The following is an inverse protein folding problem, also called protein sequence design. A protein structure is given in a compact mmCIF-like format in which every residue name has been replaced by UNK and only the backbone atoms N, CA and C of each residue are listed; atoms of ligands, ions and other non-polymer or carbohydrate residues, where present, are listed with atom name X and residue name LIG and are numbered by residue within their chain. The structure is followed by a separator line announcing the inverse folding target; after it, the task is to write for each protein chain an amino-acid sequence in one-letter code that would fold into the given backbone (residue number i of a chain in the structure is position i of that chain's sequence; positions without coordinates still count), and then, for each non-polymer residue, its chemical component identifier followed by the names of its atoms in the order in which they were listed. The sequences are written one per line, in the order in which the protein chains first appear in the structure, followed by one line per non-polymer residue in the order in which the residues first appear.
data_IF_446757664073
#
_entry.id   IF_446757664073
#
_cell.length_a   1.000
_cell.length_b   1.000
_cell.length_c   1.000
_cell.angle_alpha   90.00
_cell.angle_beta   90.00
_cell.angle_gamma   90.00
#
_symmetry.space_group_name_H-M   'P 1'
#
loop_
_entity.id
_entity.type
_entity.pdbx_description
1 polymer ?
#
# COMPACT_ATOMS: atom_id res chain seq x y z
N UNK A 1 -23.36 -19.11 65.18
CA UNK A 1 -24.33 -19.11 63.92
C UNK A 1 -24.08 -18.72 62.86
N UNK A 2 -23.23 -19.23 61.60
CA UNK A 2 -23.08 -19.10 61.26
C UNK A 2 -23.58 -18.38 59.59
N UNK A 3 -23.83 -17.08 59.49
CA UNK A 3 -25.27 -16.91 58.48
C UNK A 3 -24.19 -17.27 57.27
N UNK A 4 -24.56 -18.32 56.22
CA UNK A 4 -24.28 -18.89 55.29
C UNK A 4 -25.09 -17.53 54.37
N UNK A 5 -23.97 -16.99 53.78
CA UNK A 5 -24.16 -15.74 52.75
C UNK A 5 -24.87 -16.64 51.52
N UNK A 6 -26.34 -16.31 51.21
CA UNK A 6 -26.58 -17.08 49.74
C UNK A 6 -25.86 -15.89 49.03
N UNK A 7 -25.33 -16.67 48.18
CA UNK A 7 -24.53 -16.34 46.90
C UNK A 7 -25.57 -15.71 46.09
N UNK A 8 -25.87 -14.75 45.74
CA UNK A 8 -26.63 -14.43 44.64
C UNK A 8 -26.19 -14.92 43.15
N UNK A 9 -26.37 -15.79 42.54
CA UNK A 9 -25.91 -16.31 41.01
C UNK A 9 -26.44 -15.26 40.13
N UNK A 10 -27.40 -14.32 40.50
CA UNK A 10 -27.55 -13.66 39.35
C UNK A 10 -26.54 -13.03 39.40
N UNK A 11 -26.37 -12.30 40.04
CA UNK A 11 -24.65 -10.82 40.31
C UNK A 11 -23.53 -12.04 39.87
N UNK A 12 -23.30 -12.89 40.20
CA UNK A 12 -22.27 -13.57 39.92
C UNK A 12 -22.12 -14.16 38.26
N UNK A 13 -23.18 -14.03 38.07
CA UNK A 13 -23.16 -14.70 36.06
C UNK A 13 -23.07 -13.26 35.40
N UNK A 14 -23.81 -12.74 35.70
CA UNK A 14 -23.55 -10.61 35.01
C UNK A 14 -21.92 -10.38 35.47
N UNK A 15 -21.25 -10.83 35.87
CA UNK A 15 -20.12 -10.12 36.42
C UNK A 15 -19.05 -11.05 35.68
N UNK A 16 -19.44 -12.30 35.19
CA UNK A 16 -18.36 -13.35 34.72
C UNK A 16 -18.90 -12.70 32.92
N UNK A 17 -20.21 -12.09 32.74
CA UNK A 17 -20.27 -11.95 31.45
C UNK A 17 -19.35 -11.03 31.16
N UNK A 18 -19.63 -9.66 31.60
CA UNK A 18 -18.59 -8.62 31.69
C UNK A 18 -17.15 -8.90 31.73
N UNK A 19 -16.84 -9.79 32.70
CA UNK A 19 -15.48 -10.32 32.04
C UNK A 19 -15.11 -10.78 31.15
N UNK A 20 -16.29 -11.87 30.76
CA UNK A 20 -15.77 -11.99 29.04
C UNK A 20 -16.15 -10.99 27.93
N UNK A 21 -16.53 -10.34 27.89
CA UNK A 21 -16.80 -9.20 26.69
C UNK A 21 -15.08 -7.78 27.75
N UNK A 22 -15.26 -8.15 28.17
CA UNK A 22 -13.74 -7.23 28.91
C UNK A 22 -12.45 -7.87 28.46
N UNK A 23 -12.82 -9.38 28.40
CA UNK A 23 -11.23 -10.16 27.59
C UNK A 23 -11.49 -10.04 26.48
N UNK A 24 -12.34 -10.15 25.57
CA UNK A 24 -12.47 -9.91 24.31
C UNK A 24 -11.90 -8.49 23.74
N UNK A 25 -12.35 -7.56 24.67
CA UNK A 25 -12.31 -5.85 24.21
C UNK A 25 -10.56 -6.20 24.50
N UNK A 26 -10.01 -6.46 25.68
CA UNK A 26 -8.70 -6.09 25.89
C UNK A 26 -7.55 -7.16 24.96
N UNK A 27 -8.15 -8.41 24.16
CA UNK A 27 -7.87 -9.45 23.29
C UNK A 27 -7.89 -8.86 21.85
N UNK A 28 -8.28 -8.00 21.43
CA UNK A 28 -8.98 -7.26 20.44
C UNK A 28 -7.86 -5.96 20.72
N UNK A 29 -7.98 -5.36 21.74
CA UNK A 29 -6.47 -4.30 21.50
C UNK A 29 -5.26 -4.61 21.07
N UNK A 30 -4.94 -5.75 22.04
CA UNK A 30 -3.77 -6.28 22.14
C UNK A 30 -3.88 -6.40 20.83
N UNK A 31 -4.08 -7.46 19.83
CA UNK A 31 -4.59 -7.65 18.55
C UNK A 31 -4.09 -6.28 17.64
N UNK A 32 -4.62 -5.11 17.77
CA UNK A 32 -4.11 -3.63 17.40
C UNK A 32 -2.48 -3.38 17.62
N UNK A 33 -2.14 -3.05 18.65
CA UNK A 33 -1.18 -3.00 19.05
C UNK A 33 0.22 -3.67 18.59
N UNK A 34 -0.35 -5.21 18.34
CA UNK A 34 0.81 -6.02 17.71
C UNK A 34 1.02 -6.32 16.42
N UNK A 35 0.07 -4.92 15.72
CA UNK A 35 -0.20 -5.10 14.13
C UNK A 35 0.85 -3.84 13.96
N UNK A 36 2.25 -4.22 13.60
CA UNK A 36 2.78 -3.29 13.33
C UNK A 36 3.14 -2.73 12.12
N UNK A 37 2.76 -1.05 12.02
CA UNK A 37 2.64 -0.45 11.04
C UNK A 37 2.63 1.01 11.72
N UNK A 38 2.92 2.12 10.54
CA UNK A 38 3.18 3.70 11.55
C UNK A 38 1.22 3.92 11.68
N UNK A 39 1.41 4.90 12.93
CA UNK A 39 0.15 5.40 13.13
C UNK A 39 -0.96 5.67 12.53
N UNK A 40 -0.86 5.32 10.76
CA UNK A 40 -1.77 6.30 9.92
C UNK A 40 -1.71 5.21 8.98
N UNK A 41 -1.84 4.10 8.87
CA UNK A 41 -2.15 2.96 8.10
C UNK A 41 -3.94 2.97 7.76
N UNK A 42 -4.44 2.37 7.11
CA UNK A 42 -5.98 1.68 6.98
C UNK A 42 -6.30 1.04 7.61
N UNK A 43 -5.43 -0.02 7.60
CA UNK A 43 -5.45 -1.49 8.55
C UNK A 43 -5.45 -0.53 10.12
N UNK A 44 -4.98 0.02 10.37
CA UNK A 44 -4.83 0.43 12.01
C UNK A 44 -6.15 0.85 12.53
N UNK A 45 -6.30 2.19 11.67
CA UNK A 45 -7.88 3.00 11.37
C UNK A 45 -8.74 1.93 11.63
N UNK A 46 -9.34 0.92 10.60
CA UNK A 46 -10.13 0.30 10.07
C UNK A 46 -10.40 -0.65 11.64
N UNK A 47 -9.21 -1.29 12.03
CA UNK A 47 -9.05 -2.13 12.91
C UNK A 47 -9.79 -1.65 14.52
N UNK A 48 -9.27 -0.20 14.78
CA UNK A 48 -9.51 0.61 15.95
C UNK A 48 -10.79 0.65 15.83
N UNK A 49 -11.78 0.97 14.74
CA UNK A 49 -13.07 1.33 14.42
C UNK A 49 -13.95 0.02 14.85
N UNK A 50 -13.10 -1.09 14.16
CA UNK A 50 -13.97 -2.42 14.49
C UNK A 50 -13.87 -2.24 16.26
N UNK A 51 -13.11 -2.14 16.78
CA UNK A 51 -12.39 -2.72 17.89
C UNK A 51 -13.48 -1.74 18.71
N UNK A 52 -13.74 -0.40 18.84
CA UNK A 52 -14.80 0.59 19.45
C UNK A 52 -16.02 0.14 18.92
N UNK A 53 -16.71 -0.18 17.91
CA UNK A 53 -17.73 -0.98 17.75
C UNK A 53 -18.37 -0.09 16.55
N UNK A 54 -17.77 1.01 16.07
CA UNK A 54 -18.21 1.75 15.15
C UNK A 54 -17.75 1.10 13.47
N UNK A 55 -19.16 0.20 13.49
CA UNK A 55 -18.96 -0.52 12.43
C UNK A 55 -19.14 -0.10 10.80
N UNK A 56 -20.15 0.97 11.07
CA UNK A 56 -20.58 1.65 9.72
C UNK A 56 -19.46 2.59 9.74
N UNK A 57 -18.79 3.49 10.65
CA UNK A 57 -17.34 4.27 9.87
C UNK A 57 -16.51 3.18 9.58
N UNK A 58 -15.82 1.94 10.25
CA UNK A 58 -14.67 1.25 9.53
C UNK A 58 -15.69 0.95 7.96
N UNK A 59 -16.49 0.79 7.35
CA UNK A 59 -16.47 0.56 6.04
C UNK A 59 -16.53 1.88 5.02
N UNK A 60 -16.78 2.68 5.63
CA UNK A 60 -17.04 4.05 5.38
C UNK A 60 -15.52 4.33 4.98
N UNK A 61 -14.79 4.24 5.90
CA UNK A 61 -13.30 4.37 5.92
C UNK A 61 -12.39 3.72 4.77
N UNK A 62 -12.97 2.54 4.89
CA UNK A 62 -12.25 1.39 3.47
C UNK A 62 -13.00 2.26 2.12
N UNK A 63 -14.25 2.29 2.03
CA UNK A 63 -14.94 3.17 0.44
C UNK A 63 -14.01 4.34 0.59
N UNK A 64 -13.64 5.24 1.44
CA UNK A 64 -12.64 6.63 1.51
C UNK A 64 -11.87 6.28 0.61
N UNK A 65 -11.06 5.00 1.42
CA UNK A 65 -9.94 5.20 0.86
C UNK A 65 -9.82 4.19 -0.33
N UNK A 66 -10.42 3.68 -0.88
CA UNK A 66 -10.49 3.39 -2.27
C UNK A 66 -11.03 4.51 -3.40
N UNK A 67 -12.15 5.53 -2.80
CA UNK A 67 -12.15 6.84 -3.48
C UNK A 67 -10.65 7.60 -3.73
N UNK A 68 -9.69 7.86 -2.80
CA UNK A 68 -8.93 9.08 -2.37
C UNK A 68 -7.51 7.86 -3.53
N UNK A 69 -7.67 6.48 -3.53
CA UNK A 69 -6.49 6.11 -4.40
C UNK A 69 -7.63 5.97 -5.93
N UNK A 70 -8.18 6.28 -6.10
CA UNK A 70 -8.79 6.37 -7.36
C UNK A 70 -8.03 6.55 -8.33
N UNK A 71 -7.10 7.27 -8.67
CA UNK A 71 -5.73 7.85 -9.05
C UNK A 71 -5.17 6.22 -9.68
N UNK A 72 -5.39 5.40 -9.33
CA UNK A 72 -4.94 4.12 -10.23
C UNK A 72 -5.94 3.26 -10.70
N UNK A 73 -6.38 2.52 -11.60
CA UNK A 73 -7.48 2.29 -11.94
C UNK A 73 -6.87 0.77 -11.82
N UNK A 74 -5.76 0.25 -12.25
CA UNK A 74 -5.21 -1.34 -11.84
C UNK A 74 -5.25 -1.56 -10.37
N UNK A 75 -5.05 -0.47 -9.84
CA UNK A 75 -5.32 -0.69 -7.75
C UNK A 75 -7.06 -1.06 -7.38
N UNK A 76 -7.98 -0.13 -7.97
CA UNK A 76 -9.25 -0.57 -7.85
C UNK A 76 -9.88 -2.28 -8.20
N UNK A 77 -9.38 -3.00 -9.55
CA UNK A 77 -9.97 -3.87 -9.74
C UNK A 77 -9.55 -4.78 -9.27
N UNK A 78 -7.75 -4.79 -9.09
CA UNK A 78 -7.50 -5.64 -7.98
C UNK A 78 -7.57 -5.56 -6.39
N UNK A 79 -8.14 -4.46 -5.59
CA UNK A 79 -8.76 -4.72 -4.35
C UNK A 79 -9.88 -4.80 -4.13
N UNK A 80 -10.60 -4.57 -5.11
CA UNK A 80 -12.11 -4.50 -5.09
C UNK A 80 -12.35 -5.88 -4.19
N UNK A 81 -12.27 -6.96 -4.74
CA UNK A 81 -12.23 -8.21 -4.29
C UNK A 81 -12.08 -7.86 -2.48
N UNK A 82 -10.88 -7.72 -1.93
CA UNK A 82 -9.84 -7.90 -0.96
C UNK A 82 -11.71 -6.84 -0.19
N UNK A 83 -11.83 -5.87 -0.44
CA UNK A 83 -12.37 -4.53 0.09
C UNK A 83 -13.73 -5.17 0.87
N UNK A 84 -14.40 -6.22 -0.70
CA UNK A 84 -15.47 -7.14 -0.60
C UNK A 84 -15.89 -8.07 0.66
N UNK A 85 -14.39 -8.70 0.71
CA UNK A 85 -14.20 -9.11 2.21
C UNK A 85 -14.56 -8.67 3.73
N UNK A 86 -13.44 -7.55 3.27
CA UNK A 86 -13.38 -6.70 4.69
C UNK A 86 -14.67 -6.26 5.24
N UNK A 87 -15.90 -5.80 3.71
CA UNK A 87 -17.10 -5.88 4.31
C UNK A 87 -17.88 -6.70 4.87
N UNK A 88 -17.88 -7.92 4.85
CA UNK A 88 -18.42 -9.16 4.85
C UNK A 88 -18.15 -9.60 5.79
N UNK A 89 -16.75 -9.75 6.79
CA UNK A 89 -16.11 -9.26 7.95
C UNK A 89 -16.58 -8.45 8.35
N UNK A 90 -16.75 -7.58 8.49
CA UNK A 90 -17.00 -6.46 9.50
C UNK A 90 -18.67 -6.75 9.55
N UNK A 91 -19.68 -7.29 8.92
CA UNK A 91 -20.86 -7.29 9.09
C UNK A 91 -20.92 -8.27 10.06
N UNK A 92 -20.07 -9.62 9.62
CA UNK A 92 -19.99 -10.48 10.03
C UNK A 92 -19.48 -10.73 11.95
N UNK A 93 -18.77 -9.72 12.04
CA UNK A 93 -18.24 -9.36 13.65
C UNK A 93 -19.17 -8.45 14.06
N UNK A 94 -19.98 -7.67 13.20
CA UNK A 94 -20.87 -6.73 13.76
C UNK A 94 -22.45 -7.79 14.52
N UNK A 95 -22.39 -8.75 13.35
CA UNK A 95 -23.60 -9.51 13.99
C UNK A 95 -23.41 -10.29 15.39
N UNK A 96 -22.26 -10.50 15.50
CA UNK A 96 -22.01 -11.48 16.14
C UNK A 96 -21.88 -11.01 17.76
N UNK A 97 -21.39 -9.61 18.05
CA UNK A 97 -20.88 -8.85 18.56
C UNK A 97 -22.29 -8.58 19.40
N UNK A 98 -23.51 -8.19 18.59
CA UNK A 98 -24.47 -7.17 19.00
C UNK A 98 -25.72 -8.35 18.65
N UNK A 99 -25.31 -9.61 19.14
CA UNK A 99 -25.94 -10.83 18.98
C UNK A 99 -26.98 -10.90 20.47
N UNK A 100 -28.45 -10.65 20.68
CA UNK A 100 -28.83 -10.01 21.63
C UNK A 100 -29.45 -11.41 22.35
N UNK A 101 -28.75 -12.21 22.17
CA UNK A 101 -29.07 -14.30 22.43
C UNK A 101 -27.77 -14.15 23.53
N UNK A 102 -26.66 -13.49 23.04
CA UNK A 102 -25.39 -14.32 23.92
C UNK A 102 -25.55 -14.74 25.06
N UNK A 103 -26.18 -13.68 26.16
CA UNK A 103 -26.54 -13.74 27.82
C UNK A 103 -27.53 -14.79 27.85
N UNK A 104 -28.02 -15.67 27.30
CA UNK A 104 -28.89 -16.27 27.27
C UNK A 104 -28.30 -17.56 26.92
N UNK A 105 -26.96 -17.61 26.09
CA UNK A 105 -26.95 -18.91 25.78
C UNK A 105 -25.43 -19.74 26.31
N UNK A 106 -25.36 -20.86 26.59
CA UNK A 106 -24.19 -21.52 27.43
C UNK A 106 -22.42 -20.92 27.07
N UNK A 107 -22.29 -21.41 27.92
CA UNK A 107 -20.56 -20.86 28.06
C UNK A 107 -19.87 -21.04 26.96
N UNK A 108 -19.83 -22.62 26.42
CA UNK A 108 -19.43 -22.70 25.48
C UNK A 108 -19.90 -22.67 24.28
N UNK A 109 -21.28 -21.95 24.14
CA UNK A 109 -21.63 -21.16 23.22
C UNK A 109 -20.85 -19.96 22.82
N UNK A 110 -21.14 -19.43 24.38
CA UNK A 110 -20.52 -17.79 24.05
C UNK A 110 -19.25 -17.73 23.86
N UNK A 111 -18.13 -18.67 23.67
CA UNK A 111 -16.87 -18.57 23.83
C UNK A 111 -16.84 -19.30 22.33
N UNK A 112 -17.83 -19.75 22.23
CA UNK A 112 -17.47 -20.46 20.42
C UNK A 112 -17.76 -18.72 19.83
N UNK A 113 -18.29 -18.29 19.69
CA UNK A 113 -18.92 -16.77 19.38
C UNK A 113 -17.58 -16.12 19.41
N UNK A 114 -17.08 -15.77 20.36
CA UNK A 114 -15.96 -15.04 21.26
C UNK A 114 -14.47 -15.32 19.88
N UNK A 115 -14.09 -16.89 19.81
CA UNK A 115 -13.55 -17.33 18.80
C UNK A 115 -13.65 -16.85 17.46
N UNK A 116 -14.56 -17.05 17.50
CA UNK A 116 -14.93 -16.74 15.77
C UNK A 116 -15.02 -15.59 15.13
N UNK A 117 -15.01 -14.63 16.40
CA UNK A 117 -15.10 -12.67 16.57
C UNK A 117 -13.93 -12.84 16.18
N UNK A 118 -12.60 -13.04 16.82
CA UNK A 118 -11.40 -13.05 16.76
C UNK A 118 -10.71 -13.72 15.77
N UNK A 119 -11.12 -14.67 14.89
CA UNK A 119 -10.74 -15.64 13.88
C UNK A 119 -11.16 -14.39 12.57
N UNK A 120 -12.55 -14.17 12.94
CA UNK A 120 -13.14 -12.89 11.80
C UNK A 120 -12.35 -11.46 11.51
N UNK A 121 -11.46 -11.46 13.00
CA UNK A 121 -10.54 -9.79 13.39
C UNK A 121 -9.28 -10.08 12.56
N UNK A 122 -8.78 -10.93 13.04
CA UNK A 122 -7.41 -11.73 12.49
C UNK A 122 -7.39 -11.92 10.48
N UNK A 123 -8.96 -12.66 10.20
CA UNK A 123 -8.70 -12.38 8.50
C UNK A 123 -9.03 -10.89 7.73
N UNK A 124 -9.65 -10.32 8.55
CA UNK A 124 -9.95 -9.24 8.67
C UNK A 124 -8.51 -8.26 7.98
N UNK A 125 -7.84 -8.35 9.34
CA UNK A 125 -6.63 -7.85 9.46
C UNK A 125 -5.21 -8.26 8.41
N UNK A 126 -5.81 -9.20 8.16
CA UNK A 126 -4.82 -10.13 6.77
C UNK A 126 -5.20 -9.59 5.54
N UNK A 127 -6.49 -8.90 5.49
CA UNK A 127 -6.95 -8.58 4.28
C UNK A 127 -6.46 -6.88 3.57
N UNK A 128 -6.48 -6.40 5.08
CA UNK A 128 -6.40 -5.06 4.67
C UNK A 128 -4.46 -4.87 4.64
N UNK A 129 -3.96 -5.87 5.07
CA UNK A 129 -2.23 -5.97 4.56
C UNK A 129 -2.28 -6.58 3.40
N UNK A 130 -3.21 -6.87 2.94
CA UNK A 130 -3.29 -7.20 1.03
C UNK A 130 -3.49 -6.12 0.32
N UNK A 131 -4.16 -5.45 0.80
CA UNK A 131 -4.94 -4.06 0.45
C UNK A 131 -3.56 -2.96 0.38
N UNK A 132 -2.91 -2.97 1.59
CA UNK A 132 -1.71 -2.13 1.63
C UNK A 132 -0.70 -2.99 0.46
N UNK A 133 -0.37 -3.85 0.65
CA UNK A 133 0.93 -4.79 -0.20
C UNK A 133 0.34 -4.09 -1.74
N UNK A 134 -1.03 -4.11 -1.98
CA UNK A 134 -1.16 -3.68 -3.87
C UNK A 134 -0.84 -2.21 -3.71
N UNK A 135 -1.16 -1.51 -2.69
CA UNK A 135 -1.01 -0.35 -2.91
C UNK A 135 0.55 -0.01 -3.10
N UNK A 136 1.70 -0.67 -2.56
CA UNK A 136 2.50 -0.29 -2.25
C UNK A 136 3.25 -0.62 -3.91
N UNK A 137 2.78 -1.65 -4.62
CA UNK A 137 2.99 -2.21 -5.43
C UNK A 137 2.85 -1.32 -6.84
N UNK A 138 1.80 -1.02 -6.52
CA UNK A 138 1.51 -0.30 -7.80
C UNK A 138 1.87 0.97 -7.75
N UNK A 139 2.36 1.99 -6.49
CA UNK A 139 3.44 3.20 -6.55
C UNK A 139 4.44 2.36 -6.85
N UNK A 140 5.21 1.61 -6.91
CA UNK A 140 6.36 1.23 -6.75
C UNK A 140 6.67 1.00 -8.74
N UNK A 141 5.36 0.47 -9.35
CA UNK A 141 5.04 0.43 -10.96
C UNK A 141 5.75 1.57 -11.54
N UNK A 142 4.64 2.80 -10.84
CA UNK A 142 4.56 4.17 -11.88
C UNK A 142 5.80 5.08 -11.37
N UNK A 143 6.61 4.95 -10.25
CA UNK A 143 7.87 4.88 -10.11
C UNK A 143 9.07 4.44 -11.09
N UNK A 144 8.82 2.88 -10.88
CA UNK A 144 9.55 2.16 -12.07
C UNK A 144 9.70 2.76 -13.34
N UNK A 145 7.99 3.04 -13.87
CA UNK A 145 7.78 3.24 -15.12
C UNK A 145 8.41 4.95 -15.56
N UNK A 146 8.26 5.64 -14.56
CA UNK A 146 8.63 7.37 -14.51
C UNK A 146 10.82 7.22 -14.81
N UNK A 147 11.19 6.41 -14.24
CA UNK A 147 12.91 5.73 -14.12
C UNK A 147 13.25 5.36 -15.63
N UNK A 148 12.34 4.54 -16.29
CA UNK A 148 12.52 4.13 -17.50
C UNK A 148 12.54 5.04 -18.35
N UNK A 149 11.60 5.80 -18.39
CA UNK A 149 11.25 7.37 -19.41
C UNK A 149 12.08 8.54 -19.27
N UNK A 150 12.72 8.65 -18.61
CA UNK A 150 13.84 9.33 -17.72
C UNK A 150 15.11 8.86 -18.43
N UNK A 151 15.53 7.65 -18.19
CA UNK A 151 16.55 6.65 -18.59
C UNK A 151 16.86 7.18 -20.50
N UNK A 152 15.13 6.40 -20.92
CA UNK A 152 15.43 6.80 -22.53
C UNK A 152 15.23 8.11 -23.19
N UNK A 153 14.80 9.62 -22.44
CA UNK A 153 14.87 10.63 -22.44
C UNK A 153 16.70 10.84 -22.87
N UNK A 154 17.21 10.57 -21.51
CA UNK A 154 18.49 10.91 -20.93
C UNK A 154 19.52 10.20 -22.59
N UNK A 155 19.17 9.28 -22.84
CA UNK A 155 19.73 8.57 -24.04
C UNK A 155 19.50 9.00 -25.70
N UNK A 156 18.02 9.64 -25.74
CA UNK A 156 17.53 10.41 -27.38
C UNK A 156 18.56 11.48 -26.91
N UNK A 157 18.33 12.84 -25.91
CA UNK A 157 19.39 13.19 -25.61
C UNK A 157 21.07 13.30 -25.87
N UNK A 158 21.34 12.36 -25.26
CA UNK A 158 22.75 11.68 -25.67
C UNK A 158 23.31 11.91 -26.99
N UNK A 159 22.20 10.75 -27.67
CA UNK A 159 22.35 10.63 -29.30
C UNK A 159 22.01 11.72 -30.25
N UNK A 160 21.32 12.74 -30.20
CA UNK A 160 21.16 13.78 -29.94
C UNK A 160 22.60 14.97 -30.39
N UNK A 161 22.98 14.80 -29.05
CA UNK A 161 24.31 15.43 -28.87
C UNK A 161 25.26 14.90 -29.49
N UNK A 162 25.37 13.84 -29.61
CA UNK A 162 26.22 12.91 -30.52
C UNK A 162 26.04 13.31 -31.91
N UNK A 163 25.11 13.37 -32.18
CA UNK A 163 25.20 13.45 -33.83
C UNK A 163 25.24 15.13 -34.14
N UNK A 164 24.54 15.79 -33.39
CA UNK A 164 25.26 17.14 -33.63
C UNK A 164 26.97 17.13 -33.52
N UNK A 165 27.59 16.70 -32.94
CA UNK A 165 29.12 17.21 -32.77
C UNK A 165 29.35 15.92 -34.02
N UNK A 166 28.75 14.96 -34.58
CA UNK A 166 29.45 14.33 -35.45
C UNK A 166 29.55 15.47 -37.60
N UNK A 167 27.84 16.00 -37.05
CA UNK A 167 27.79 16.86 -38.00
C UNK A 167 28.52 18.41 -38.17
N UNK A 168 28.98 18.78 -37.07
CA UNK A 168 29.87 20.00 -36.56
C UNK A 168 31.57 20.17 -36.99
N UNK A 169 31.60 18.01 -36.52
CA UNK A 169 32.86 17.55 -37.25
C UNK A 169 33.34 17.45 -38.86
N UNK A 170 31.51 17.51 -39.34
CA UNK A 170 32.24 17.40 -40.65
C UNK A 170 31.90 18.73 -41.93
N UNK A 171 31.55 19.80 -41.32
CA UNK A 171 31.36 20.49 -41.61
C UNK A 171 32.68 21.72 -41.17
N UNK A 172 33.28 21.67 -40.01
CA UNK A 172 34.35 22.12 -39.60
C UNK A 172 36.06 21.80 -39.60
N UNK A 173 35.66 20.20 -39.78
CA UNK A 173 37.02 19.81 -40.31
C UNK A 173 37.62 19.65 -41.32
N UNK A 174 36.04 19.14 -42.55
CA UNK A 174 36.30 19.69 -43.66
C UNK A 174 36.59 20.79 -44.34
N UNK A 175 36.28 21.87 -44.06
CA UNK A 175 36.96 23.05 -44.38
C UNK A 175 38.43 23.24 -43.84
N UNK A 176 38.64 23.17 -43.17
CA UNK A 176 39.81 23.46 -41.92
C UNK A 176 41.11 22.45 -42.94
N UNK A 177 40.73 21.11 -43.60
CA UNK A 177 41.51 20.04 -44.06
C UNK A 177 41.85 20.08 -45.70
N UNK A 178 40.83 21.04 -46.11
CA UNK A 178 40.82 21.41 -48.31
C UNK A 178 41.70 22.66 -47.55
N UNK A 179 41.76 23.10 -47.01
CA UNK A 179 42.15 24.79 -46.62
C UNK A 179 44.10 24.17 -46.77
N UNK A 180 44.26 23.51 -45.78
CA UNK A 180 45.46 23.44 -45.20
C UNK A 180 46.25 22.10 -46.40
N UNK A 181 45.49 21.16 -46.98
CA UNK A 181 45.99 20.64 -48.13
C UNK A 181 45.99 21.59 -49.34
N UNK A 182 45.05 22.40 -50.23
CA UNK A 182 45.42 23.33 -51.30
C UNK A 182 46.56 24.31 -50.61
N UNK A 183 46.53 24.98 -49.29
CA UNK A 183 47.84 25.29 -49.31
C UNK A 183 48.95 24.68 -49.12
N UNK A 184 49.45 23.72 -48.90
CA UNK A 184 50.44 22.28 -49.33
C UNK A 184 50.43 21.91 -50.80
N UNK A 185 49.65 21.84 -51.21
CA UNK A 185 49.86 22.14 -52.52
C UNK A 185 50.16 23.17 -53.55
N UNK A 186 49.51 24.14 -52.89
CA UNK A 186 50.17 25.52 -53.73
C UNK A 186 51.48 26.20 -53.39
N UNK A 187 51.78 25.91 -51.83
CA UNK A 187 53.53 25.76 -51.67
C UNK A 187 54.38 24.75 -52.38
N UNK A 188 53.87 23.46 -53.04
CA UNK A 188 54.43 22.95 -53.77
C UNK A 188 54.71 22.85 -55.01
N UNK A 189 53.53 23.38 -55.76
CA UNK A 189 53.48 23.91 -57.14
C UNK A 189 54.67 24.86 -56.98
N UNK A 190 54.41 26.35 -56.38
CA UNK A 190 55.06 27.17 -56.13
C UNK A 190 56.67 26.52 -56.24
N UNK A 191 57.29 25.68 -55.26
CA UNK A 191 58.22 25.43 -54.99
C UNK A 191 58.91 25.01 -56.65
N UNK A 192 57.81 23.89 -57.01
CA UNK A 192 58.23 23.03 -58.50
C UNK A 192 58.58 24.01 -59.32
N UNK A 193 57.42 25.22 -59.43
CA UNK A 193 57.61 26.48 -60.80
C UNK A 193 59.19 27.06 -60.70
N UNK A 194 59.60 27.19 -59.05
CA UNK A 194 60.61 27.79 -58.72
C UNK A 194 62.06 27.20 -58.88
N UNK A 195 61.67 25.94 -59.03
CA UNK A 195 62.48 25.14 -60.06
C UNK A 195 63.34 24.92 -61.34
N UNK A 196 62.81 25.20 -61.57
CA UNK A 196 62.70 25.24 -63.30
C UNK A 196 62.56 27.13 -64.00
#
# INVERSE_FOLDING_TARGET
MSTVSQVDYTQLEAERLANVDLELQKELESRVVTTGGGHNTLRQVVLRLVTEGNYSLAEEEIKVYMEFRSNFPSFIVRCQKYVEHCRDLIQAISAKRQFRGVKSLSMSKQQEFHDKVIEHFDELKGYLKQIEMVEREVRLEDIRSTVWVIQTFSQCVLVLLVLAFFLDMKEGMASSFVTVINNLLNDSADWFVGLF
#
